data_IF_752444942411
#
_entry.id   IF_752444942411
#
_cell.length_a   1.000
_cell.length_b   1.000
_cell.length_c   1.000
_cell.angle_alpha   90.00
_cell.angle_beta   90.00
_cell.angle_gamma   90.00
#
_symmetry.space_group_name_H-M   'P 1'
#
loop_
_entity.id
_entity.type
_entity.pdbx_description
1 polymer ?
#
# COMPACT_ATOMS: atom_id res chain seq x y z
N UNK A 1 -3.39 -0.63 -8.78
CA UNK A 1 -3.64 -0.92 -7.51
C UNK A 1 -4.92 -0.80 -6.94
N UNK A 2 -5.51 -1.09 -6.33
CA UNK A 2 -6.74 -0.77 -5.36
C UNK A 2 -7.55 -1.53 -4.13
N UNK A 3 -8.56 -1.75 -3.74
CA UNK A 3 -8.88 -3.03 -2.56
C UNK A 3 -10.23 -2.39 -3.04
N UNK A 4 -11.16 -3.57 -1.80
CA UNK A 4 -12.02 -3.84 -1.49
C UNK A 4 -13.38 -2.79 -0.75
N UNK A 5 -12.30 -2.05 0.16
CA UNK A 5 -12.50 -1.15 1.20
C UNK A 5 -12.53 0.50 0.40
N UNK A 6 -11.90 0.89 -0.49
CA UNK A 6 -12.08 1.76 -1.42
C UNK A 6 -13.21 2.78 -1.98
N UNK A 7 -13.22 3.65 -1.96
CA UNK A 7 -12.80 4.87 -1.77
C UNK A 7 -12.31 5.18 -0.02
N UNK A 8 -11.28 5.94 0.22
CA UNK A 8 -11.25 6.22 2.20
C UNK A 8 -11.94 7.44 1.87
N UNK A 9 -12.38 8.31 3.14
CA UNK A 9 -12.74 6.88 3.94
C UNK A 9 -14.31 6.02 3.51
N UNK A 10 -13.90 4.64 4.21
CA UNK A 10 -14.95 4.07 3.82
C UNK A 10 -15.91 4.47 4.44
N UNK A 11 -17.26 3.99 3.83
CA UNK A 11 -18.65 3.90 4.16
C UNK A 11 -19.71 3.26 3.34
N UNK A 12 -20.72 2.51 3.77
CA UNK A 12 -21.43 1.38 3.14
C UNK A 12 -22.37 1.82 1.59
N UNK A 13 -22.20 3.73 1.90
CA UNK A 13 -22.52 3.85 0.59
C UNK A 13 -21.29 3.58 -0.90
N UNK A 14 -20.18 3.67 -0.35
CA UNK A 14 -19.24 4.36 -1.04
C UNK A 14 -18.42 2.72 -1.28
N UNK A 15 -18.43 2.05 -0.59
CA UNK A 15 -17.65 0.64 -0.33
C UNK A 15 -17.35 -0.10 -1.82
N UNK A 16 -16.09 0.08 -2.13
CA UNK A 16 -15.64 -0.79 -3.25
C UNK A 16 -16.53 0.12 -4.87
N UNK A 17 -16.42 1.23 -4.94
CA UNK A 17 -16.41 1.87 -5.70
C UNK A 17 -15.17 2.18 -6.70
N UNK A 18 -14.16 2.00 -5.83
CA UNK A 18 -12.74 2.35 -7.33
C UNK A 18 -12.83 0.90 -7.61
N UNK A 19 -12.84 -0.32 -7.37
CA UNK A 19 -12.82 -1.47 -7.84
C UNK A 19 -13.77 -1.19 -8.86
N UNK A 20 -15.53 -1.25 -8.88
CA UNK A 20 -16.18 -0.97 -9.74
C UNK A 20 -15.90 0.25 -11.40
N UNK A 21 -15.09 1.07 -10.70
CA UNK A 21 -14.49 2.23 -11.82
C UNK A 21 -13.71 0.90 -12.25
N UNK A 22 -12.51 0.86 -11.86
CA UNK A 22 -11.65 -0.21 -12.61
C UNK A 22 -12.31 -0.95 -13.70
N UNK A 23 -13.24 -1.80 -12.95
CA UNK A 23 -13.68 -3.09 -14.15
C UNK A 23 -15.12 -2.39 -14.91
N UNK A 24 -14.97 -1.08 -15.04
CA UNK A 24 -16.02 -0.70 -16.26
C UNK A 24 -14.93 -0.08 -17.19
N UNK A 25 -13.66 0.63 -16.83
CA UNK A 25 -12.79 0.56 -17.58
C UNK A 25 -12.11 -0.75 -18.11
N UNK A 26 -11.70 -1.74 -17.60
CA UNK A 26 -11.56 -2.73 -18.34
C UNK A 26 -12.32 -3.49 -19.37
N UNK A 27 -13.82 -3.05 -18.61
CA UNK A 27 -14.75 -4.05 -20.08
C UNK A 27 -15.21 -2.46 -21.26
N UNK A 28 -14.59 -1.34 -21.02
CA UNK A 28 -15.02 -0.44 -22.36
C UNK A 28 -13.38 -0.72 -23.02
N UNK A 29 -12.26 -0.79 -22.64
CA UNK A 29 -11.32 -0.60 -23.34
C UNK A 29 -10.66 -2.00 -23.61
N UNK A 30 -10.80 -3.47 -22.75
CA UNK A 30 -10.42 -4.29 -23.61
C UNK A 30 -8.75 -4.63 -23.40
N UNK A 31 -8.34 -3.96 -22.24
CA UNK A 31 -7.26 -4.15 -21.94
C UNK A 31 -6.67 -5.03 -20.76
N UNK A 32 -7.34 -5.72 -20.10
CA UNK A 32 -7.22 -6.44 -18.94
C UNK A 32 -6.05 -7.40 -18.99
N UNK A 33 -5.69 -7.89 -20.07
CA UNK A 33 -4.12 -8.91 -20.36
C UNK A 33 -2.96 -7.67 -20.12
N UNK A 34 -3.26 -6.48 -20.33
CA UNK A 34 -2.06 -5.49 -20.14
C UNK A 34 -2.05 -4.75 -19.30
N UNK A 35 -2.57 -4.99 -18.07
CA UNK A 35 -2.45 -4.49 -16.92
C UNK A 35 -2.07 -5.87 -15.77
N UNK A 36 -1.41 -5.42 -14.60
CA UNK A 36 -1.13 -6.51 -13.54
C UNK A 36 -1.97 -5.61 -12.32
N UNK A 37 -3.34 -6.39 -12.16
CA UNK A 37 -4.30 -6.06 -11.20
C UNK A 37 -3.73 -6.57 -10.19
N UNK A 38 -3.96 -5.27 -9.06
CA UNK A 38 -3.87 -5.59 -7.49
C UNK A 38 -5.04 -5.27 -6.81
N UNK A 39 -5.43 -6.14 -5.70
CA UNK A 39 -6.40 -5.58 -5.07
C UNK A 39 -6.61 -6.44 -3.78
N UNK A 40 -7.41 -5.78 -2.93
CA UNK A 40 -7.21 -6.43 -1.55
C UNK A 40 -8.45 -6.46 -0.56
N UNK A 41 -7.85 -7.70 0.27
CA UNK A 41 -9.48 -7.98 1.37
C UNK A 41 -9.14 -7.16 2.71
N UNK A 42 -10.51 -6.14 3.05
CA UNK A 42 -10.32 -5.45 4.08
C UNK A 42 -9.83 -6.36 5.64
N UNK A 43 -9.05 -5.57 6.01
CA UNK A 43 -8.66 -6.57 7.68
C UNK A 43 -9.89 -5.88 8.78
N UNK A 44 -10.21 -6.62 9.56
CA UNK A 44 -11.06 -6.41 10.18
C UNK A 44 -11.03 -5.21 11.38
N UNK A 45 -12.47 -4.60 11.96
CA UNK A 45 -12.20 -3.51 13.01
C UNK A 45 -13.61 -3.00 12.57
N UNK A 46 -13.87 -2.18 13.57
CA UNK A 46 -14.94 -1.66 13.48
C UNK A 46 -15.18 -0.13 12.25
N UNK A 47 -14.03 0.08 11.56
CA UNK A 47 -13.93 0.75 10.39
C UNK A 47 -14.62 0.26 9.05
N UNK A 48 -14.21 -1.26 9.18
CA UNK A 48 -14.75 -2.41 8.24
C UNK A 48 -15.75 -3.00 8.23
N UNK A 49 -16.69 -2.88 9.92
CA UNK A 49 -17.02 -4.15 10.32
C UNK A 49 -18.83 -4.05 8.87
N UNK A 50 -19.20 -3.20 8.28
CA UNK A 50 -19.93 -2.78 7.55
C UNK A 50 -20.02 -3.61 5.90
N UNK A 51 -17.90 -4.26 5.85
CA UNK A 51 -18.26 -5.19 4.61
C UNK A 51 -18.15 -6.54 5.77
N UNK A 52 -17.16 -6.54 6.60
CA UNK A 52 -17.31 -7.94 7.09
C UNK A 52 -16.61 -7.34 8.83
N UNK A 53 -17.36 -8.43 9.14
CA UNK A 53 -17.19 -8.61 10.84
C UNK A 53 -16.32 -9.95 11.25
N UNK A 54 -15.54 -11.23 10.45
CA UNK A 54 -14.87 -12.06 10.41
C UNK A 54 -13.63 -12.32 9.99
N UNK A 55 -13.35 -10.95 9.44
CA UNK A 55 -12.07 -10.98 9.30
C UNK A 55 -11.59 -12.27 8.24
N UNK A 56 -10.49 -12.97 7.85
CA UNK A 56 -10.02 -13.62 7.61
C UNK A 56 -10.87 -14.96 7.97
N UNK A 57 -11.39 -15.13 8.76
CA UNK A 57 -12.15 -16.44 8.89
C UNK A 57 -13.39 -17.05 7.82
N UNK A 58 -13.58 -18.07 7.98
CA UNK A 58 -14.63 -19.04 7.51
C UNK A 58 -14.48 -18.75 6.09
N UNK A 59 -15.30 -18.30 5.12
CA UNK A 59 -15.64 -18.11 3.54
C UNK A 59 -14.85 -16.41 3.14
N UNK A 60 -14.62 -16.14 4.21
CA UNK A 60 -14.64 -14.32 4.16
C UNK A 60 -13.39 -14.67 2.88
N UNK A 61 -12.39 -15.01 2.39
CA UNK A 61 -11.35 -14.57 1.60
C UNK A 61 -11.77 -15.08 0.37
N UNK A 62 -12.79 -16.27 0.20
CA UNK A 62 -13.31 -16.85 -1.13
C UNK A 62 -14.51 -15.70 -1.05
N UNK A 63 -15.01 -15.19 -0.69
CA UNK A 63 -16.11 -13.66 -0.73
C UNK A 63 -15.58 -12.58 -0.95
N UNK A 64 -14.67 -12.53 -0.45
CA UNK A 64 -14.09 -11.25 -0.79
C UNK A 64 -13.22 -11.19 -2.39
N UNK A 65 -13.07 -12.01 -2.47
CA UNK A 65 -12.32 -12.46 -4.10
C UNK A 65 -13.06 -12.56 -5.28
N UNK A 66 -14.60 -13.02 -4.84
CA UNK A 66 -16.02 -13.54 -5.77
C UNK A 66 -16.01 -12.27 -6.27
N UNK A 67 -16.27 -11.30 -5.03
CA UNK A 67 -16.68 -10.04 -4.98
C UNK A 67 -16.36 -9.02 -5.61
N UNK A 68 -15.03 -9.08 -5.34
CA UNK A 68 -13.75 -8.27 -6.51
C UNK A 68 -13.42 -8.38 -7.96
N UNK A 69 -13.67 -9.90 -8.26
CA UNK A 69 -13.78 -10.35 -9.72
C UNK A 69 -14.95 -10.02 -10.56
N UNK A 70 -16.31 -10.15 -9.41
CA UNK A 70 -17.26 -9.19 -9.46
C UNK A 70 -17.08 -7.94 -10.18
N UNK A 71 -16.80 -7.16 -9.27
CA UNK A 71 -16.94 -5.48 -9.52
C UNK A 71 -15.99 -4.75 -10.42
N UNK A 72 -14.95 -5.48 -10.59
CA UNK A 72 -13.19 -5.48 -11.69
C UNK A 72 -13.83 -6.30 -12.79
N UNK A 73 -14.60 -7.02 -13.11
CA UNK A 73 -15.24 -7.45 -14.51
C UNK A 73 -14.36 -7.94 -14.61
N UNK A 74 -13.81 -9.09 -14.19
CA UNK A 74 -12.63 -10.17 -14.29
C UNK A 74 -12.66 -11.49 -13.89
N UNK A 75 -12.05 -12.24 -14.96
CA UNK A 75 -11.98 -13.72 -14.03
C UNK A 75 -10.67 -14.12 -13.30
N UNK A 76 -9.67 -13.00 -13.43
CA UNK A 76 -8.44 -13.53 -12.46
C UNK A 76 -8.03 -12.01 -11.73
N UNK A 77 -7.23 -11.99 -10.59
CA UNK A 77 -6.70 -10.94 -10.57
C UNK A 77 -4.89 -11.18 -9.66
N UNK A 78 -4.27 -10.51 -10.39
CA UNK A 78 -2.82 -10.93 -10.51
C UNK A 78 -2.16 -10.92 -9.34
N UNK A 79 -2.68 -10.06 -8.37
CA UNK A 79 -1.86 -10.08 -7.31
C UNK A 79 -3.15 -9.46 -6.12
N UNK A 80 -3.34 -10.64 -5.20
CA UNK A 80 -4.61 -10.24 -4.33
C UNK A 80 -3.79 -9.95 -2.60
N UNK A 81 -4.09 -8.62 -2.46
CA UNK A 81 -3.83 -8.46 -0.74
C UNK A 81 -4.33 -9.07 0.75
N UNK A 82 -3.71 -9.19 1.57
CA UNK A 82 -4.08 -9.43 3.01
C UNK A 82 -3.78 -7.66 3.14
N UNK A 83 -5.22 -6.78 3.58
CA UNK A 83 -5.06 -5.09 3.82
C UNK A 83 -4.22 -4.62 4.95
N UNK A 84 -4.54 -5.29 5.85
CA UNK A 84 -3.74 -5.29 7.38
C UNK A 84 -4.03 -6.34 8.08
N UNK A 85 -2.71 -6.65 9.40
CA UNK A 85 -3.45 -7.97 9.98
C UNK A 85 -4.92 -7.75 10.90
N UNK A 86 -4.88 -9.18 11.28
CA UNK A 86 -6.28 -9.43 12.36
C UNK A 86 -6.13 -9.14 13.35
N UNK A 87 -3.91 -9.60 13.81
CA UNK A 87 -3.57 -9.23 15.35
C UNK A 87 -3.48 -7.76 15.66
N UNK A 88 -3.60 -7.58 17.00
CA UNK A 88 -3.40 -5.72 17.65
C UNK A 88 -1.86 -5.98 16.82
N UNK A 89 -1.13 -4.80 16.30
CA UNK A 89 -0.04 -5.13 15.89
C UNK A 89 0.10 -3.33 15.19
N UNK A 90 1.44 -2.41 15.46
CA UNK A 90 1.57 -1.24 14.91
C UNK A 90 1.21 -1.44 13.35
N UNK A 91 0.31 -0.50 12.83
CA UNK A 91 -0.09 -1.09 11.36
C UNK A 91 -0.21 0.59 11.01
N UNK A 92 -0.31 1.10 9.73
CA UNK A 92 -0.49 2.23 8.70
C UNK A 92 0.79 3.37 9.41
N UNK A 93 2.12 2.60 9.80
CA UNK A 93 3.31 3.53 10.18
C UNK A 93 3.01 3.88 11.20
N UNK A 94 2.22 3.27 12.66
CA UNK A 94 2.73 3.81 13.73
C UNK A 94 3.95 3.10 14.46
N UNK A 95 4.34 3.82 15.44
CA UNK A 95 5.59 3.58 15.75
C UNK A 95 6.03 3.10 17.12
N UNK A 96 4.42 2.71 18.25
CA UNK A 96 4.81 2.54 19.58
C UNK A 96 4.00 0.98 19.33
N UNK A 97 4.18 -0.38 19.63
CA UNK A 97 4.07 -1.05 20.12
C UNK A 97 3.42 -1.76 21.35
N UNK A 98 1.63 -1.53 21.69
CA UNK A 98 1.35 -1.98 22.98
C UNK A 98 1.08 -3.29 23.03
N UNK A 99 1.50 -3.75 24.41
CA UNK A 99 1.27 -4.40 24.82
C UNK A 99 0.04 -4.83 25.78
N UNK A 100 -1.17 -5.43 24.63
CA UNK A 100 -2.55 -5.15 24.98
C UNK A 100 -2.81 -6.28 24.75
N UNK A 101 -3.96 -7.24 25.75
CA UNK A 101 -4.82 -8.39 25.80
C UNK A 101 -5.37 -8.68 23.65
N UNK A 102 -4.60 -9.57 22.96
CA UNK A 102 -5.49 -9.78 21.64
C UNK A 102 -6.61 -10.92 21.98
N UNK A 103 -7.38 -11.28 21.76
CA UNK A 103 -8.22 -12.26 21.24
C UNK A 103 -7.84 -13.05 19.94
N UNK A 104 -7.06 -12.71 19.28
CA UNK A 104 -6.31 -13.12 17.98
C UNK A 104 -6.01 -14.41 18.16
N UNK A 105 -6.33 -15.60 17.36
CA UNK A 105 -5.66 -16.97 17.67
C UNK A 105 -4.58 -17.02 16.34
N UNK A 106 -3.44 -17.82 16.29
CA UNK A 106 -2.48 -18.25 14.97
C UNK A 106 -3.24 -18.65 13.99
N UNK A 107 -3.77 -17.64 12.68
CA UNK A 107 -4.59 -18.76 11.96
C UNK A 107 -3.75 -18.09 10.30
N UNK A 108 -2.50 -17.99 10.31
CA UNK A 108 -1.49 -17.45 9.22
C UNK A 108 -1.70 -19.13 8.14
N UNK A 109 -1.71 -20.41 8.81
CA UNK A 109 -1.40 -21.55 8.17
C UNK A 109 -3.02 -21.58 7.40
N UNK A 110 -4.36 -21.58 7.43
CA UNK A 110 -5.63 -21.68 7.21
C UNK A 110 -5.87 -19.94 6.45
N UNK A 111 -5.21 -19.22 5.98
CA UNK A 111 -5.13 -18.07 5.52
C UNK A 111 -4.62 -18.24 4.10
N UNK A 112 -3.59 -19.07 4.23
CA UNK A 112 -2.35 -19.46 2.99
C UNK A 112 -2.81 -21.08 2.69
N UNK A 113 -3.80 -21.86 3.09
CA UNK A 113 -4.07 -22.95 2.73
C UNK A 113 -5.96 -22.05 1.85
N UNK A 114 -6.24 -21.41 2.11
CA UNK A 114 -7.57 -20.92 1.45
C UNK A 114 -6.79 -19.87 0.59
N UNK A 115 -5.56 -19.70 0.50
CA UNK A 115 -5.34 -18.54 -0.83
C UNK A 115 -5.06 -19.42 -1.88
N UNK A 116 -3.82 -20.98 -1.66
CA UNK A 116 -3.99 -21.49 -1.86
C UNK A 116 -5.07 -22.46 -3.43
N UNK A 117 -6.18 -22.17 -2.56
CA UNK A 117 -7.57 -22.88 -2.98
C UNK A 117 -7.69 -22.21 -4.37
N UNK A 118 -7.67 -20.29 -4.28
CA UNK A 118 -7.85 -19.53 -4.80
C UNK A 118 -6.70 -19.56 -6.64
N UNK A 119 -5.49 -19.93 -5.81
CA UNK A 119 -4.58 -19.76 -6.74
C UNK A 119 -4.48 -21.06 -7.56
N UNK A 120 -4.89 -22.32 -7.01
CA UNK A 120 -5.24 -23.27 -7.97
C UNK A 120 -6.46 -23.51 -8.62
N UNK A 121 -7.70 -22.97 -8.22
CA UNK A 121 -8.37 -22.69 -9.10
C UNK A 121 -8.41 -21.12 -10.27
N UNK A 122 -7.65 -20.70 -10.45
CA UNK A 122 -6.90 -19.89 -11.47
C UNK A 122 -7.89 -18.30 -10.74
N UNK A 123 -8.29 -18.12 -9.66
CA UNK A 123 -8.98 -16.87 -9.34
C UNK A 123 -7.60 -16.10 -8.80
N UNK A 124 -6.77 -16.02 -8.65
CA UNK A 124 -5.84 -15.03 -8.60
C UNK A 124 -4.77 -15.77 -8.97
N UNK A 125 -3.34 -14.90 -9.12
CA UNK A 125 -2.33 -14.80 -9.59
C UNK A 125 -1.05 -15.33 -8.22
N UNK A 126 -0.78 -14.65 -7.41
CA UNK A 126 -0.01 -14.24 -6.60
C UNK A 126 -0.81 -13.79 -5.18
N UNK A 127 -0.13 -14.00 -4.33
CA UNK A 127 -0.63 -13.19 -2.71
C UNK A 127 0.66 -12.45 -2.37
N UNK A 128 0.10 -11.10 -1.79
CA UNK A 128 1.04 -10.64 -0.78
C UNK A 128 0.18 -9.88 0.53
N UNK A 129 1.27 -9.11 1.66
CA UNK A 129 0.87 -8.74 2.34
C UNK A 129 0.24 -7.10 2.48
N UNK A 130 -0.22 -6.36 3.21
CA UNK A 130 -0.30 -4.89 3.85
C UNK A 130 -0.29 -4.65 5.00
N UNK A 131 0.50 -3.53 5.40
CA UNK A 131 0.94 -2.95 6.31
C UNK A 131 1.22 -4.07 7.78
N UNK A 132 2.11 -5.16 7.28
CA UNK A 132 2.80 -6.31 8.13
C UNK A 132 3.74 -5.84 8.48
N UNK A 133 3.90 -6.38 9.64
CA UNK A 133 5.43 -6.09 10.62
C UNK A 133 6.18 -7.67 10.10
N UNK A 134 7.46 -7.27 10.50
CA UNK A 134 8.57 -8.05 10.40
C UNK A 134 8.42 -9.62 11.17
N UNK A 135 7.40 -9.54 12.10
CA UNK A 135 7.05 -11.15 12.85
C UNK A 135 6.17 -11.90 12.04
N UNK A 136 5.18 -11.03 11.68
CA UNK A 136 3.81 -11.63 10.92
C UNK A 136 4.67 -12.07 9.10
N UNK A 137 5.20 -11.23 8.45
CA UNK A 137 5.74 -11.64 7.22
C UNK A 137 6.63 -12.63 7.88
N UNK A 138 7.64 -12.99 8.34
CA UNK A 138 8.42 -14.01 8.78
C UNK A 138 7.38 -15.39 9.42
N UNK A 139 6.38 -15.33 9.66
CA UNK A 139 5.71 -16.31 9.71
C UNK A 139 5.41 -16.96 8.88
N UNK A 140 4.14 -15.93 7.84
CA UNK A 140 3.59 -16.43 6.26
C UNK A 140 4.93 -16.96 5.61
N UNK A 141 6.23 -16.39 5.46
CA UNK A 141 7.49 -16.79 4.74
C UNK A 141 7.82 -18.65 5.52
N UNK A 142 8.05 -18.64 6.64
CA UNK A 142 8.04 -20.27 7.34
C UNK A 142 6.77 -20.77 7.07
N UNK A 143 5.58 -21.06 6.67
CA UNK A 143 4.35 -21.93 6.08
C UNK A 143 5.07 -22.22 4.63
N UNK A 144 5.54 -20.36 4.01
CA UNK A 144 5.55 -21.23 2.45
C UNK A 144 6.95 -21.57 2.37
N UNK A 145 7.65 -21.64 3.13
CA UNK A 145 8.83 -22.98 3.43
C UNK A 145 8.36 -24.58 3.45
N UNK A 146 7.32 -24.55 4.07
CA UNK A 146 6.37 -26.24 4.36
C UNK A 146 5.53 -26.33 2.92
N UNK A 147 5.25 -25.60 2.11
CA UNK A 147 4.68 -25.99 0.66
C UNK A 147 3.53 -24.96 0.18
N UNK A 148 3.62 -24.30 1.05
CA UNK A 148 1.97 -23.06 0.95
C UNK A 148 2.41 -22.20 0.55
N UNK A 149 1.59 -20.93 -0.32
CA UNK A 149 2.16 -20.12 -1.44
C UNK A 149 2.56 -19.29 -0.53
N UNK A 150 3.83 -18.48 -1.36
CA UNK A 150 4.58 -17.37 -0.59
C UNK A 150 3.79 -16.02 -1.07
N UNK A 151 3.99 -15.33 0.11
CA UNK A 151 3.34 -13.79 0.05
C UNK A 151 5.00 -13.32 -0.76
N UNK A 152 4.55 -12.75 -1.74
CA UNK A 152 5.56 -12.15 -2.74
C UNK A 152 5.82 -10.83 -2.87
N UNK A 153 4.83 -10.02 -1.77
CA UNK A 153 5.06 -8.54 -1.77
C UNK A 153 4.72 -8.44 -0.40
N UNK A 154 5.09 -7.00 -0.08
CA UNK A 154 4.57 -6.23 1.10
C UNK A 154 3.75 -4.61 1.13
N UNK A 155 2.86 -4.30 1.24
CA UNK A 155 2.55 -3.00 0.47
C UNK A 155 2.54 -2.37 1.98
N UNK A 156 3.75 -1.47 2.28
CA UNK A 156 4.01 -0.38 3.94
C UNK A 156 4.38 0.87 3.24
N UNK A 157 4.09 1.65 4.11
CA UNK A 157 4.41 2.96 3.68
C UNK A 157 5.63 3.50 3.89
N UNK A 158 6.49 4.02 2.85
CA UNK A 158 7.86 4.55 2.70
C UNK A 158 8.03 5.48 1.68
N UNK A 159 8.56 6.47 2.58
CA UNK A 159 9.33 7.81 1.84
C UNK A 159 10.05 8.53 2.95
N UNK A 160 10.58 9.98 2.22
CA UNK A 160 11.63 10.49 2.92
C UNK A 160 10.97 10.93 3.98
N UNK A 161 10.24 10.50 4.91
CA UNK A 161 9.27 11.10 6.05
C UNK A 161 9.11 9.85 6.55
N UNK A 162 9.34 9.00 5.76
CA UNK A 162 9.01 7.70 6.76
C UNK A 162 9.68 6.19 6.21
N UNK A 163 10.43 6.35 7.23
CA UNK A 163 11.71 5.42 6.65
C UNK A 163 11.54 4.01 7.67
N UNK A 164 10.41 3.56 8.63
CA UNK A 164 10.73 2.50 9.35
C UNK A 164 10.38 1.28 8.56
N UNK A 165 10.27 1.02 7.48
CA UNK A 165 10.22 -0.37 6.75
C UNK A 165 12.04 -0.34 6.55
N UNK A 166 12.96 0.20 6.41
CA UNK A 166 14.60 -0.07 6.73
C UNK A 166 14.82 -0.77 7.85
N UNK A 167 14.14 -0.94 9.08
CA UNK A 167 14.39 -1.11 10.57
C UNK A 167 13.60 -2.67 10.22
N UNK A 168 14.55 -3.58 9.76
CA UNK A 168 14.05 -5.24 9.89
C UNK A 168 13.59 -5.63 8.52
N UNK A 169 12.22 -4.99 7.93
CA UNK A 169 11.64 -5.53 7.14
C UNK A 169 12.14 -5.59 5.44
N UNK A 170 13.49 -4.52 5.33
CA UNK A 170 13.64 -3.97 4.40
C UNK A 170 15.24 -5.29 3.86
N UNK A 171 15.59 -5.60 5.24
CA UNK A 171 16.45 -7.12 5.32
C UNK A 171 15.26 -8.41 5.07
N UNK A 172 14.46 -8.67 5.32
CA UNK A 172 13.40 -9.55 5.31
C UNK A 172 13.16 -9.92 3.28
N UNK A 173 12.93 -8.64 2.74
CA UNK A 173 13.12 -8.15 1.57
C UNK A 173 14.40 -8.85 0.65
N UNK A 174 15.24 -8.82 1.50
CA UNK A 174 16.38 -9.15 0.60
C UNK A 174 17.01 -10.37 0.74
N UNK A 175 16.73 -10.95 1.94
CA UNK A 175 16.88 -12.47 2.08
C UNK A 175 16.19 -13.56 2.16
N UNK A 176 14.54 -13.06 1.58
CA UNK A 176 13.71 -13.99 1.27
C UNK A 176 12.64 -13.69 0.46
N UNK A 177 13.60 -12.73 -0.71
CA UNK A 177 13.08 -11.97 -1.78
C UNK A 177 11.45 -11.75 -1.89
N UNK A 178 11.59 -10.83 -0.91
CA UNK A 178 9.83 -10.26 -0.94
C UNK A 178 10.13 -8.85 -1.81
N UNK A 179 9.09 -8.78 -2.26
CA UNK A 179 8.86 -7.19 -2.56
C UNK A 179 8.38 -6.00 -2.17
N UNK A 180 9.01 -4.63 -1.81
CA UNK A 180 8.27 -3.66 -1.39
C UNK A 180 7.46 -3.09 -2.27
N UNK A 181 5.73 -2.61 -2.36
CA UNK A 181 5.15 -1.69 -3.29
C UNK A 181 4.79 -0.72 -2.39
N UNK A 182 5.51 0.72 -2.35
CA UNK A 182 5.90 1.83 -1.05
C UNK A 182 4.33 2.11 -1.53
N UNK A 183 3.71 2.50 -0.45
CA UNK A 183 2.89 3.68 -0.55
C UNK A 183 2.82 4.71 0.15
N UNK A 184 2.69 5.64 -0.26
CA UNK A 184 2.73 7.60 0.13
C UNK A 184 3.64 8.12 0.32
N UNK A 185 4.46 7.59 -1.15
CA UNK A 185 6.08 8.22 -1.39
C UNK A 185 6.08 9.68 -0.77
N UNK A 186 4.75 10.60 -1.45
CA UNK A 186 4.73 12.13 -1.34
C UNK A 186 4.34 11.92 -0.01
N UNK A 187 4.00 11.23 1.14
CA UNK A 187 3.93 11.77 2.15
C UNK A 187 2.50 12.70 2.50
N UNK A 188 1.18 12.20 1.89
CA UNK A 188 0.08 12.81 1.61
C UNK A 188 0.32 14.36 1.15
N UNK A 189 0.95 14.50 0.55
CA UNK A 189 1.52 15.68 -0.43
C UNK A 189 2.44 16.77 0.25
N UNK A 190 2.68 16.49 1.17
CA UNK A 190 3.93 17.32 2.07
C UNK A 190 5.19 17.23 1.35
N UNK A 191 5.85 16.25 0.64
CA UNK A 191 6.94 15.97 -0.14
C UNK A 191 6.74 16.53 -1.88
N UNK A 192 5.56 17.26 -1.82
CA UNK A 192 5.57 18.35 -2.84
C UNK A 192 5.61 20.29 -2.82
N UNK A 193 6.09 20.22 -1.90
CA UNK A 193 6.15 21.71 -0.82
C UNK A 193 4.68 22.49 -0.69
N UNK A 194 3.63 21.68 -1.37
CA UNK A 194 2.90 22.48 -1.36
C UNK A 194 1.95 23.15 -0.12
N UNK A 195 2.54 22.73 0.88
CA UNK A 195 1.80 22.91 2.53
C UNK A 195 3.05 24.49 2.90
N UNK A 196 4.20 24.34 2.78
CA UNK A 196 5.61 25.02 3.38
C UNK A 196 5.01 26.51 3.79
N UNK A 197 3.85 27.25 3.35
CA UNK A 197 3.80 28.51 3.78
C UNK A 197 2.42 28.67 4.77
N UNK A 198 2.40 27.20 5.31
CA UNK A 198 1.26 26.88 6.69
C UNK A 198 -0.28 27.03 5.61
N UNK A 199 -0.48 27.36 4.53
CA UNK A 199 -1.78 27.04 3.56
C UNK A 199 -1.89 26.21 3.33
N UNK A 200 -3.17 25.63 3.32
CA UNK A 200 -3.79 23.94 2.77
C UNK A 200 -4.59 24.43 1.77
N UNK A 201 -3.84 24.09 0.38
CA UNK A 201 -4.48 24.44 -0.59
C UNK A 201 -5.93 24.00 -0.93
N UNK A 202 -7.25 24.61 -1.23
CA UNK A 202 -8.37 24.50 -1.40
C UNK A 202 -8.04 22.76 -2.33
N UNK A 203 -9.01 21.81 -1.68
CA UNK A 203 -9.35 20.57 -2.38
C UNK A 203 -8.21 19.43 -2.84
N UNK A 204 -6.94 20.28 -1.95
CA UNK A 204 -5.48 19.48 -1.61
C UNK A 204 -6.13 18.09 -0.64
N UNK A 205 -4.76 17.12 -0.65
CA UNK A 205 -4.99 15.91 0.46
C UNK A 205 -5.48 16.62 1.96
N UNK A 206 -4.98 17.11 1.98
CA UNK A 206 -5.09 17.60 3.57
C UNK A 206 -6.29 18.64 4.03
N UNK A 207 -6.68 18.62 2.79
CA UNK A 207 -8.09 19.88 2.72
C UNK A 207 -9.23 18.56 2.91
N UNK A 208 -9.23 18.12 2.09
CA UNK A 208 -10.51 17.37 1.71
C UNK A 208 -10.41 16.08 2.73
N UNK A 209 -8.96 15.61 3.89
CA UNK A 209 -9.16 14.68 4.76
C UNK A 209 -8.20 15.31 6.07
N UNK A 210 -8.89 16.33 7.12
CA UNK A 210 -8.03 17.31 7.70
C UNK A 210 -7.81 15.97 9.03
N UNK A 211 -8.07 14.42 8.88
CA UNK A 211 -8.21 13.66 10.04
C UNK A 211 -6.10 13.27 9.77
N UNK A 212 -5.76 13.53 8.26
CA UNK A 212 -4.49 12.86 8.16
C UNK A 212 -3.57 13.25 8.81
N UNK A 213 -3.55 12.99 10.09
CA UNK A 213 -2.20 14.09 10.67
C UNK A 213 -0.60 13.39 10.85
N UNK A 214 -0.76 11.87 9.97
CA UNK A 214 0.97 11.32 10.39
C UNK A 214 1.82 12.17 9.52
N UNK A 215 1.97 12.89 8.56
CA UNK A 215 3.08 13.92 7.80
C UNK A 215 2.61 15.38 8.09
N UNK A 216 1.64 15.97 8.42
CA UNK A 216 1.38 17.20 8.67
C UNK A 216 2.15 18.49 9.94
N UNK A 217 2.51 17.26 10.72
CA UNK A 217 3.40 18.03 12.28
C UNK A 217 4.25 18.97 11.67
N UNK A 218 4.82 19.54 12.90
CA UNK A 218 5.89 20.46 12.94
C UNK A 218 7.43 19.96 12.51
N UNK A 219 7.64 19.15 12.77
CA UNK A 219 8.73 17.89 12.32
C UNK A 219 8.86 17.34 11.08
N UNK A 220 7.85 17.09 10.59
CA UNK A 220 7.62 16.82 8.82
C UNK A 220 7.53 18.11 8.20
N UNK A 221 7.38 19.30 8.55
CA UNK A 221 7.33 20.13 8.09
C UNK A 221 8.82 20.34 7.62
N UNK A 222 9.60 20.58 8.74
CA UNK A 222 10.71 21.08 8.78
C UNK A 222 11.78 20.74 7.94
N UNK A 223 11.75 19.15 8.13
CA UNK A 223 12.25 17.97 6.96
C UNK A 223 12.14 18.45 5.86
N UNK A 224 10.64 18.28 5.78
CA UNK A 224 10.48 18.48 4.22
C UNK A 224 11.18 19.74 3.40
N UNK A 225 10.98 20.80 4.20
CA UNK A 225 11.62 21.88 3.91
C UNK A 225 13.32 21.91 4.28
N UNK A 226 13.98 20.71 4.63
CA UNK A 226 15.04 20.74 4.08
C UNK A 226 15.88 19.57 2.86
N UNK A 227 15.43 19.23 2.91
CA UNK A 227 15.32 18.21 1.48
C UNK A 227 14.30 19.32 0.60
N UNK A 228 13.75 20.38 0.56
CA UNK A 228 13.17 20.98 -0.48
C UNK A 228 14.66 21.84 -0.96
N UNK A 229 15.44 22.42 0.07
CA UNK A 229 17.02 23.49 0.23
C UNK A 229 17.75 21.92 -0.69
N UNK A 230 17.67 20.70 -0.75
CA UNK A 230 18.49 19.41 -1.46
C UNK A 230 18.18 19.84 -2.79
N UNK A 231 16.81 19.52 -2.80
CA UNK A 231 16.39 19.33 -4.48
C UNK A 231 16.54 20.62 -4.94
N UNK A 232 16.71 22.06 -4.24
CA UNK A 232 16.60 23.25 -5.19
C UNK A 232 18.26 23.62 -5.78
N UNK A 233 19.16 22.94 -4.65
CA UNK A 233 20.79 22.99 -4.93
C UNK A 233 20.79 21.58 -5.93
N UNK A 234 20.32 20.74 -6.45
CA UNK A 234 20.46 19.99 -7.78
C UNK A 234 19.45 20.28 -8.69
N UNK A 235 18.83 21.39 -8.34
CA UNK A 235 17.85 21.34 -9.85
C UNK A 235 17.11 20.78 -10.03
N UNK A 236 16.11 20.12 -9.16
CA UNK A 236 15.03 18.68 -9.04
C UNK A 236 13.87 19.72 -8.24
N UNK A 237 12.45 18.80 -8.64
CA UNK A 237 11.21 19.54 -7.58
C UNK A 237 11.72 18.63 -6.48
N UNK A 238 10.76 18.80 -5.43
CA UNK A 238 10.44 17.90 -4.26
C UNK A 238 10.24 16.90 -4.62
N UNK A 239 9.06 16.98 -5.58
CA UNK A 239 8.26 15.81 -5.75
C UNK A 239 9.16 14.46 -6.59
N UNK A 240 10.03 15.09 -7.64
CA UNK A 240 10.80 14.12 -8.05
C UNK A 240 12.49 13.57 -6.92
N UNK A 241 12.66 14.11 -6.20
CA UNK A 241 13.51 13.62 -4.98
C UNK A 241 12.96 12.94 -4.70
N UNK A 242 11.60 12.83 -4.17
CA UNK A 242 11.27 12.03 -3.00
C UNK A 242 10.81 11.22 -3.90
N UNK A 243 10.42 10.91 -5.19
CA UNK A 243 9.86 9.86 -5.85
C UNK A 243 10.98 9.00 -6.21
N UNK A 244 12.08 9.65 -6.79
CA UNK A 244 13.26 9.07 -7.18
C UNK A 244 13.81 8.52 -6.00
N UNK A 245 14.04 9.31 -4.62
CA UNK A 245 14.68 8.61 -3.64
C UNK A 245 14.15 6.52 -3.23
N UNK A 246 12.52 6.91 -3.55
CA UNK A 246 11.92 5.45 -3.36
C UNK A 246 12.03 4.37 -3.86
N UNK A 247 12.46 4.88 -5.25
CA UNK A 247 12.45 3.97 -7.04
C UNK A 247 14.27 3.69 -6.64
N UNK A 248 15.09 4.42 -5.90
CA UNK A 248 16.41 4.09 -6.23
C UNK A 248 16.82 3.15 -4.98
N UNK A 249 15.43 2.54 -3.82
CA UNK A 249 15.84 1.23 -3.19
C UNK A 249 15.65 0.18 -3.31
N UNK A 250 16.57 -1.08 -3.62
CA UNK A 250 16.85 -2.22 -3.52
C UNK A 250 15.96 -3.12 -3.14
N UNK A 251 14.99 -2.78 -2.64
CA UNK A 251 13.63 -3.42 -1.81
C UNK A 251 12.57 -2.89 -1.99
N UNK A 252 12.54 -1.74 -3.16
CA UNK A 252 11.57 -1.47 -3.69
C UNK A 252 11.07 -2.00 -5.08
N UNK A 253 9.94 -2.90 -4.82
CA UNK A 253 9.76 -3.68 -6.44
C UNK A 253 8.72 -2.53 -7.02
N UNK A 254 8.17 -1.79 -6.76
CA UNK A 254 6.87 -0.63 -7.11
C UNK A 254 6.70 0.47 -6.31
N UNK A 255 7.14 1.63 -6.98
CA UNK A 255 6.25 2.87 -5.85
C UNK A 255 5.03 3.60 -6.49
N UNK A 256 3.79 3.24 -5.45
CA UNK A 256 2.64 3.48 -5.68
C UNK A 256 2.58 4.90 -6.01
N UNK A 257 1.92 5.24 -6.57
CA UNK A 257 1.89 6.90 -7.32
C UNK A 257 -0.03 6.81 -7.26
N UNK A 258 -0.12 8.38 -7.01
CA UNK A 258 -1.36 8.80 -6.55
C UNK A 258 -1.52 10.46 -7.24
N UNK A 259 -2.12 10.73 -8.46
CA UNK A 259 -2.28 12.17 -9.12
C UNK A 259 -3.84 12.51 -9.67
N UNK A 260 -3.96 13.47 -9.32
CA UNK A 260 -5.61 14.42 -9.63
C UNK A 260 -5.70 15.43 -10.76
N UNK A 261 -4.59 15.59 -11.26
CA UNK A 261 -3.84 16.38 -12.33
C UNK A 261 -3.04 15.83 -13.32
N UNK A 262 -3.25 15.90 -14.67
CA UNK A 262 -2.52 15.14 -15.81
C UNK A 262 -0.74 15.72 -15.57
N UNK A 263 -1.06 17.12 -15.14
CA UNK A 263 0.24 17.41 -14.99
C UNK A 263 1.60 16.68 -13.74
N UNK A 264 0.57 16.49 -12.60
CA UNK A 264 1.33 15.66 -11.31
C UNK A 264 1.53 14.05 -11.95
N UNK A 265 0.58 13.76 -12.46
CA UNK A 265 0.72 12.51 -13.34
C UNK A 265 2.11 11.97 -14.40
N UNK A 266 2.08 13.38 -15.13
CA UNK A 266 3.70 13.16 -15.94
C UNK A 266 4.33 13.38 -15.07
N UNK A 267 4.93 14.53 -13.93
CA UNK A 267 6.17 14.52 -13.01
C UNK A 267 5.91 13.12 -12.34
N UNK A 268 5.23 12.32 -12.00
CA UNK A 268 5.11 11.43 -10.84
C UNK A 268 6.27 10.20 -11.76
N UNK A 269 5.44 10.35 -12.93
CA UNK A 269 5.99 9.38 -13.98
C UNK A 269 7.20 9.10 -14.15
N UNK A 270 8.02 10.68 -14.75
CA UNK A 270 9.43 11.27 -14.94
C UNK A 270 10.28 11.02 -14.08
N UNK A 271 10.12 11.03 -12.31
CA UNK A 271 10.80 10.59 -11.87
C UNK A 271 11.69 9.42 -11.69
N UNK A 272 11.00 8.42 -12.33
CA UNK A 272 11.64 7.30 -12.36
C UNK A 272 13.53 7.19 -13.94
N UNK A 273 12.93 7.93 -14.18
CA UNK A 273 14.68 8.63 -15.19
C UNK A 273 15.43 9.61 -14.34
N UNK A 274 15.09 10.24 -13.33
CA UNK A 274 15.81 10.93 -12.51
C UNK A 274 16.89 9.90 -11.70
N UNK A 275 17.94 9.88 -11.97
CA UNK A 275 18.88 8.92 -11.09
C UNK A 275 19.53 10.52 -9.87
N UNK A 276 19.74 9.87 -8.65
CA UNK A 276 20.10 10.36 -7.49
C UNK A 276 21.56 10.05 -7.06
N UNK A 277 22.60 11.10 -7.44
CA UNK A 277 24.07 10.98 -6.60
C UNK A 277 24.05 9.96 -5.10
N UNK A 278 25.44 9.88 -4.95
CA UNK A 278 25.46 9.09 -3.90
C UNK A 278 25.82 10.09 -2.69
N UNK A 279 26.21 11.60 -3.33
CA UNK A 279 26.13 13.11 -2.54
C UNK A 279 24.68 13.52 -1.74
N UNK A 280 23.78 12.78 -2.76
CA UNK A 280 22.17 13.73 -2.50
C UNK A 280 21.79 12.80 -1.85
N UNK A 281 21.97 10.89 -1.92
CA UNK A 281 21.35 10.02 -0.94
C UNK A 281 22.19 10.06 0.83
#
# INVERSE_FOLDING_TARGET
DTAELYPVPATPDKYAETEKIIGNWFNEFKKRDKIILATKIAGPGAYTAHIRKTGFKDNSIEEAVNGSLKRLKTDYIDLYQLHWPERITNTFGNRSFQYVKDSWEDNFKEILEKLEQLIKSGKIRHVGLSNENPWGIMKFIEYSKKGLPKMITIQNPYSLLNRLFEIGSSEICKYENVGLLAYSPLAFGVLTGKYFNHEIPKNSRLDLFPTLKRYNGKRSMDAALSYQKIADKYGLSLTNLALSFVNDRPFVTSNIIGATTLNQLKENIESINVKLSDEII
#
